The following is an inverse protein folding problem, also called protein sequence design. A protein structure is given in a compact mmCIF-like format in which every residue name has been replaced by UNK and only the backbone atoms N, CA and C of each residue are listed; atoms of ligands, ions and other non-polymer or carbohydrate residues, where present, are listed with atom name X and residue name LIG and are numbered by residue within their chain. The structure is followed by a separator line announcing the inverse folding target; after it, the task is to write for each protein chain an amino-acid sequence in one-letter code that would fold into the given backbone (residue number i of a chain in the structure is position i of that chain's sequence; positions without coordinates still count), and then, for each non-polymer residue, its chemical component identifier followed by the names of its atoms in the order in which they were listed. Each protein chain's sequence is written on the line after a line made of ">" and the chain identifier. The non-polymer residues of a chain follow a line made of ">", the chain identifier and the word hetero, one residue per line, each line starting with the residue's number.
data_IF_370626932687
#
_entry.id   IF_370626932687
#
_cell.length_a   1.000
_cell.length_b   1.000
_cell.length_c   1.000
_cell.angle_alpha   90.00
_cell.angle_beta   90.00
_cell.angle_gamma   90.00
#
_symmetry.space_group_name_H-M   'P 1'
#
loop_
_entity.id
_entity.type
_entity.pdbx_description
1 polymer ?
#
# COMPACT_ATOMS: atom_id res chain seq x y z
N UNK A 1 11.83 9.67 90.10
CA UNK A 1 10.83 9.31 91.46
C UNK A 1 9.78 7.96 90.78
N UNK A 2 10.04 6.91 91.31
CA UNK A 2 9.46 5.90 91.23
C UNK A 2 8.56 5.24 90.44
N UNK A 3 9.01 4.14 89.55
CA UNK A 3 8.80 2.51 90.09
C UNK A 3 7.09 2.56 89.65
N UNK A 4 6.85 1.54 89.15
CA UNK A 4 6.86 -0.27 89.11
C UNK A 4 6.39 -0.91 87.97
N UNK A 5 6.67 -1.82 87.60
CA UNK A 5 6.32 -3.48 87.55
C UNK A 5 5.39 -3.84 87.42
N UNK A 6 4.92 -4.83 86.49
CA UNK A 6 4.28 -5.67 86.51
C UNK A 6 3.95 -6.13 85.29
N UNK A 7 4.28 -7.63 84.76
CA UNK A 7 4.79 -8.60 84.89
C UNK A 7 3.17 -9.62 84.40
N UNK A 8 3.60 -10.20 83.63
CA UNK A 8 2.73 -11.99 83.42
C UNK A 8 1.94 -11.78 81.98
N UNK A 9 1.73 -12.53 81.05
CA UNK A 9 1.78 -14.13 80.88
C UNK A 9 1.48 -14.43 79.70
N UNK A 10 2.61 -15.19 79.40
CA UNK A 10 2.17 -15.62 77.94
C UNK A 10 0.72 -16.30 77.62
N UNK A 11 0.90 -16.49 76.26
CA UNK A 11 0.32 -17.29 75.40
C UNK A 11 1.19 -17.63 73.65
N UNK A 12 1.76 -18.29 73.36
CA UNK A 12 1.87 -18.65 72.19
C UNK A 12 1.37 -18.91 71.63
N UNK A 13 0.52 -18.38 70.54
CA UNK A 13 -0.33 -18.73 69.25
C UNK A 13 0.62 -18.85 67.93
N UNK A 14 1.19 -19.95 67.55
CA UNK A 14 1.79 -20.26 66.39
C UNK A 14 0.68 -19.85 65.01
N UNK A 15 1.18 -19.15 64.56
CA UNK A 15 0.21 -18.70 63.08
C UNK A 15 1.00 -19.21 62.40
N UNK A 16 0.98 -20.47 61.31
CA UNK A 16 0.82 -20.86 60.67
C UNK A 16 0.77 -20.00 59.22
N UNK A 17 2.03 -19.41 58.57
CA UNK A 17 1.74 -18.62 57.54
C UNK A 17 1.93 -19.50 56.28
N UNK A 18 0.86 -19.85 55.91
CA UNK A 18 0.25 -20.69 54.48
C UNK A 18 1.19 -19.40 53.47
N UNK A 19 2.24 -19.63 52.97
CA UNK A 19 2.64 -18.83 51.46
C UNK A 19 2.05 -19.16 50.75
N UNK A 20 0.83 -18.79 50.12
CA UNK A 20 0.12 -19.22 48.55
C UNK A 20 1.17 -18.52 47.72
N UNK A 21 1.62 -19.39 46.83
CA UNK A 21 2.66 -19.07 46.00
C UNK A 21 1.42 -18.80 44.74
N UNK A 22 1.38 -17.23 44.67
CA UNK A 22 1.02 -16.96 43.34
C UNK A 22 2.01 -17.70 42.48
N UNK A 23 1.38 -18.63 41.42
CA UNK A 23 2.61 -18.71 40.09
C UNK A 23 1.80 -17.39 39.08
N UNK A 24 2.91 -16.58 38.42
CA UNK A 24 2.17 -16.01 37.14
C UNK A 24 1.56 -16.48 36.49
N UNK A 25 -0.15 -16.47 35.89
CA UNK A 25 -0.87 -16.56 34.80
C UNK A 25 -0.04 -16.24 34.12
N UNK A 26 0.12 -17.62 32.98
CA UNK A 26 0.59 -17.31 31.47
C UNK A 26 -0.84 -16.47 30.93
N UNK A 27 -0.21 -15.35 30.37
CA UNK A 27 -1.19 -14.73 29.36
C UNK A 27 -0.88 -15.23 28.63
N UNK A 28 -2.08 -15.52 27.81
CA UNK A 28 -1.90 -16.58 26.61
C UNK A 28 -3.28 -15.41 25.94
N UNK A 29 -2.22 -14.39 25.19
CA UNK A 29 -2.81 -13.86 23.93
C UNK A 29 -3.31 -14.74 22.96
N UNK A 30 -4.58 -14.80 22.67
CA UNK A 30 -5.25 -15.44 21.69
C UNK A 30 -5.93 -14.56 20.92
N UNK A 31 -4.56 -14.44 19.71
CA UNK A 31 -4.75 -13.19 18.95
C UNK A 31 -5.74 -14.15 18.12
N UNK A 32 -6.95 -13.86 18.18
CA UNK A 32 -7.95 -14.32 17.63
C UNK A 32 -8.39 -13.17 16.31
N UNK A 33 -6.91 -13.47 15.18
CA UNK A 33 -6.34 -12.81 13.97
C UNK A 33 -7.35 -13.50 12.90
N UNK A 34 -8.76 -13.05 12.79
CA UNK A 34 -9.60 -13.53 11.30
C UNK A 34 -8.33 -14.38 10.47
N UNK A 35 -8.26 -15.44 10.02
CA UNK A 35 -7.59 -15.58 8.81
C UNK A 35 -7.34 -14.99 7.56
N UNK A 36 -6.47 -14.47 7.45
CA UNK A 36 -6.29 -13.64 6.42
C UNK A 36 -6.49 -14.60 4.78
N UNK A 37 -7.86 -14.30 4.81
CA UNK A 37 -7.74 -15.23 3.39
C UNK A 37 -6.85 -15.74 2.31
N UNK A 38 -6.36 -16.60 2.11
CA UNK A 38 -5.45 -17.32 1.62
C UNK A 38 -5.24 -16.86 0.12
N UNK A 39 -4.07 -16.35 0.37
CA UNK A 39 -3.52 -15.68 -1.29
C UNK A 39 -3.79 -16.90 -2.31
N UNK A 40 -4.71 -17.25 -3.24
CA UNK A 40 -4.46 -18.00 -4.04
C UNK A 40 -2.38 -18.21 -4.53
N UNK A 41 -2.29 -19.40 -4.67
CA UNK A 41 -0.82 -19.25 -4.60
C UNK A 41 -0.21 -18.96 -5.89
N UNK A 42 -1.01 -19.14 -6.96
CA UNK A 42 -1.47 -19.41 -8.48
C UNK A 42 -1.62 -17.98 -9.15
N UNK A 43 -1.53 -16.86 -8.59
CA UNK A 43 -1.65 -15.53 -9.21
C UNK A 43 -0.51 -14.20 -8.72
N UNK A 44 0.86 -14.72 -8.78
CA UNK A 44 1.99 -13.72 -9.10
C UNK A 44 1.95 -12.51 -9.26
N UNK A 45 2.54 -11.39 -9.05
CA UNK A 45 2.24 -10.45 -9.41
C UNK A 45 3.54 -10.16 -10.29
N UNK A 46 3.17 -9.98 -11.63
CA UNK A 46 4.41 -9.74 -12.04
C UNK A 46 4.16 -8.13 -13.20
N UNK A 47 5.00 -7.26 -11.94
CA UNK A 47 5.26 -5.79 -12.45
C UNK A 47 5.73 -5.10 -13.73
N UNK A 48 6.60 -6.15 -14.32
CA UNK A 48 6.92 -5.66 -15.79
C UNK A 48 5.87 -6.08 -17.01
N UNK A 49 5.88 -7.47 -16.52
CA UNK A 49 4.38 -7.48 -17.70
C UNK A 49 3.66 -6.75 -17.69
N UNK A 50 2.93 -6.29 -16.25
CA UNK A 50 1.93 -5.35 -15.87
C UNK A 50 1.94 -4.22 -16.92
N UNK A 51 3.57 -3.32 -16.54
CA UNK A 51 3.94 -2.25 -17.00
C UNK A 51 3.97 -2.55 -17.99
N UNK A 52 4.64 -3.21 -19.32
CA UNK A 52 4.93 -2.89 -20.41
C UNK A 52 3.45 -3.27 -21.63
N UNK A 53 2.91 -4.29 -20.27
CA UNK A 53 1.16 -4.38 -21.22
C UNK A 53 0.50 -2.88 -21.01
N UNK A 54 0.61 -1.61 -19.71
CA UNK A 54 0.06 -1.04 -19.34
C UNK A 54 0.70 0.25 -20.88
N UNK A 55 2.19 0.33 -21.18
CA UNK A 55 2.48 1.43 -22.08
C UNK A 55 1.78 1.06 -23.91
N UNK A 56 2.13 -0.67 -24.10
CA UNK A 56 1.37 -1.05 -24.89
C UNK A 56 -0.21 -0.66 -25.18
N UNK A 57 -0.69 -0.60 -24.38
CA UNK A 57 -2.46 -0.31 -24.53
C UNK A 57 -2.73 1.00 -24.52
N UNK A 58 -1.64 1.58 -23.83
CA UNK A 58 -1.71 3.34 -23.95
C UNK A 58 -1.16 3.82 -25.63
N UNK A 59 -0.22 3.19 -25.95
CA UNK A 59 0.30 3.44 -27.43
C UNK A 59 -0.61 3.46 -28.31
N UNK A 60 -0.95 2.41 -28.13
CA UNK A 60 -1.86 1.86 -29.28
C UNK A 60 -3.24 2.63 -29.39
N UNK A 61 -3.38 3.51 -28.01
CA UNK A 61 -4.96 3.98 -28.22
C UNK A 61 -5.94 3.84 -27.91
N UNK A 62 -5.86 2.09 -27.09
CA UNK A 62 -7.08 0.83 -26.61
C UNK A 62 -7.15 1.19 -25.45
N UNK A 63 -8.29 2.90 -25.42
CA UNK A 63 -8.89 3.28 -24.13
C UNK A 63 -9.29 2.29 -23.39
N UNK A 64 -10.34 1.57 -23.99
CA UNK A 64 -11.04 0.41 -22.99
C UNK A 64 -10.25 -0.46 -22.11
N UNK A 65 -9.09 -1.01 -23.09
CA UNK A 65 -8.53 -2.17 -22.47
C UNK A 65 -7.57 -1.37 -21.49
N UNK A 66 -6.91 -0.06 -21.79
CA UNK A 66 -5.96 0.35 -20.52
C UNK A 66 -7.37 0.72 -19.75
N UNK A 67 -8.44 1.36 -19.34
CA UNK A 67 -9.32 1.15 -18.03
C UNK A 67 -9.06 0.46 -17.97
N UNK A 68 -9.48 -1.08 -18.21
CA UNK A 68 -9.91 -2.27 -18.32
C UNK A 68 -8.85 -2.79 -16.71
N UNK A 69 -7.34 -2.32 -16.92
CA UNK A 69 -6.47 -2.58 -15.84
C UNK A 69 -6.59 -1.91 -14.71
N UNK A 70 -7.54 -1.24 -14.78
CA UNK A 70 -7.95 -0.48 -13.13
C UNK A 70 -9.19 -1.15 -12.71
N UNK A 71 -9.22 -1.09 -11.30
CA UNK A 71 -10.35 -0.87 -10.42
C UNK A 71 -11.58 -0.08 -10.67
N UNK A 72 -12.87 -0.57 -10.64
CA UNK A 72 -14.07 0.02 -10.74
C UNK A 72 -13.78 1.64 -9.96
N UNK A 73 -13.32 1.13 -8.78
CA UNK A 73 -13.22 2.42 -8.09
C UNK A 73 -11.99 2.82 -7.62
N UNK A 74 -10.89 2.54 -8.87
CA UNK A 74 -9.39 3.10 -9.17
C UNK A 74 -9.44 4.83 -9.35
N UNK A 75 -8.48 5.19 -8.72
CA UNK A 75 -7.72 6.88 -8.59
C UNK A 75 -6.71 6.76 -9.31
N UNK A 76 -6.54 8.15 -9.59
CA UNK A 76 -5.48 8.77 -10.38
C UNK A 76 -5.08 9.93 -9.96
N UNK A 77 -3.89 10.32 -9.67
CA UNK A 77 -3.40 11.30 -8.95
C UNK A 77 -2.25 12.22 -9.80
N UNK A 78 -2.21 12.83 -10.56
CA UNK A 78 -1.67 13.30 -11.68
C UNK A 78 -1.23 15.05 -10.91
N UNK A 79 0.13 15.17 -11.34
CA UNK A 79 0.84 16.34 -10.87
C UNK A 79 0.18 17.68 -11.14
N UNK A 80 0.35 18.07 -10.29
CA UNK A 80 -0.62 19.46 -10.09
C UNK A 80 -2.11 19.69 -10.55
N UNK A 81 -2.90 18.75 -10.02
CA UNK A 81 -4.50 18.75 -10.25
C UNK A 81 -4.98 17.90 -9.23
N UNK A 82 -6.37 18.27 -9.66
CA UNK A 82 -7.19 17.20 -8.57
C UNK A 82 -6.92 15.78 -8.29
N UNK A 83 -7.19 14.95 -7.45
CA UNK A 83 -7.66 13.75 -7.87
C UNK A 83 -8.77 13.34 -8.72
N UNK A 84 -8.59 11.95 -9.40
CA UNK A 84 -9.52 11.39 -10.25
C UNK A 84 -10.20 10.55 -10.07
N UNK A 85 -11.24 10.18 -9.65
CA UNK A 85 -11.58 9.08 -8.72
C UNK A 85 -13.03 8.74 -9.78
N UNK A 86 -13.06 7.16 -9.69
CA UNK A 86 -14.01 6.47 -10.93
C UNK A 86 -14.05 6.28 -11.88
N UNK A 87 -14.95 5.38 -12.51
CA UNK A 87 -14.98 5.01 -14.17
C UNK A 87 -15.00 6.24 -14.87
N UNK A 88 -16.05 6.52 -15.02
CA UNK A 88 -15.95 8.50 -15.78
C UNK A 88 -14.34 8.92 -16.03
N UNK A 89 -14.33 9.69 -15.01
CA UNK A 89 -13.43 10.68 -14.96
C UNK A 89 -11.96 9.82 -15.17
N UNK A 90 -12.14 9.12 -15.21
CA UNK A 90 -10.35 8.01 -15.20
C UNK A 90 -10.59 7.89 -16.94
N UNK A 91 -11.38 7.24 -17.55
CA UNK A 91 -11.54 7.45 -18.69
C UNK A 91 -11.61 8.44 -19.08
N UNK A 92 -12.11 10.10 -18.99
CA UNK A 92 -11.75 11.05 -19.53
C UNK A 92 -10.67 11.46 -19.80
N UNK A 93 -9.62 11.17 -18.65
CA UNK A 93 -8.28 11.83 -17.95
C UNK A 93 -7.01 10.95 -19.06
N UNK A 94 -7.65 9.70 -18.90
CA UNK A 94 -7.23 8.66 -19.70
C UNK A 94 -6.91 9.23 -21.04
N UNK A 95 -8.17 9.37 -21.85
CA UNK A 95 -8.19 9.86 -23.23
C UNK A 95 -8.07 10.84 -23.60
N UNK A 96 -6.89 12.09 -22.64
CA UNK A 96 -7.01 13.10 -23.06
C UNK A 96 -5.48 13.25 -22.98
N UNK A 97 -4.74 11.78 -21.78
CA UNK A 97 -3.53 12.08 -21.83
C UNK A 97 -2.65 11.39 -22.82
N UNK A 98 -3.42 10.18 -23.43
CA UNK A 98 -2.98 9.75 -24.63
C UNK A 98 -2.63 10.24 -25.86
N UNK A 99 -4.11 11.69 -25.87
CA UNK A 99 -4.09 12.83 -26.88
C UNK A 99 -2.71 13.86 -26.62
N UNK A 100 -2.24 14.01 -25.32
CA UNK A 100 -1.04 14.72 -25.47
C UNK A 100 0.24 13.97 -25.30
N UNK A 101 0.54 12.50 -25.39
CA UNK A 101 1.51 12.01 -25.48
C UNK A 101 1.69 10.64 -26.04
N UNK A 102 2.33 11.27 -27.50
CA UNK A 102 2.48 10.59 -28.46
C UNK A 102 3.16 8.96 -28.48
N UNK A 103 4.27 8.90 -27.33
CA UNK A 103 4.81 7.83 -26.90
C UNK A 103 4.94 7.86 -25.33
N UNK A 104 4.49 6.63 -24.64
CA UNK A 104 5.20 6.68 -23.26
C UNK A 104 5.95 5.51 -23.11
N UNK A 105 6.45 5.40 -22.17
CA UNK A 105 7.64 4.94 -21.50
C UNK A 105 7.60 3.84 -20.26
N UNK A 106 7.11 2.97 -19.50
CA UNK A 106 7.21 3.10 -18.36
C UNK A 106 8.14 1.94 -17.90
N UNK A 107 8.88 2.07 -16.94
CA UNK A 107 10.06 1.21 -16.79
C UNK A 107 9.68 1.29 -15.20
N UNK A 108 9.15 -0.10 -14.74
CA UNK A 108 9.55 -0.39 -13.47
C UNK A 108 11.01 -1.29 -12.75
N UNK A 109 10.65 -0.22 -11.68
CA UNK A 109 11.94 -0.40 -10.74
C UNK A 109 11.48 -1.84 -9.51
N UNK A 110 10.46 -1.49 -8.95
CA UNK A 110 10.66 -2.80 -7.97
C UNK A 110 9.25 -2.90 -7.64
N UNK A 111 8.44 -3.69 -7.03
CA UNK A 111 7.32 -4.38 -6.56
C UNK A 111 7.12 -5.09 -4.51
N UNK A 112 6.49 -4.81 -4.12
CA UNK A 112 5.86 -5.59 -2.60
C UNK A 112 4.61 -6.26 -2.97
N UNK A 113 4.37 -7.00 -2.53
CA UNK A 113 3.07 -8.06 -2.44
C UNK A 113 2.43 -7.93 -1.00
N UNK A 114 1.45 -8.08 -1.15
CA UNK A 114 0.57 -7.79 0.76
C UNK A 114 -0.73 -8.89 0.32
N UNK A 115 -0.66 -10.08 0.43
CA UNK A 115 -1.89 -10.62 0.08
C UNK A 115 -2.57 -10.36 -1.07
N UNK A 116 -3.84 -9.52 -0.97
CA UNK A 116 -4.47 -9.17 -2.73
C UNK A 116 -4.25 -7.61 -2.54
N UNK A 117 -2.96 -7.59 -2.50
CA UNK A 117 -2.43 -6.00 -2.68
C UNK A 117 -1.48 -5.99 -3.06
N UNK A 118 -0.77 -5.64 -4.03
CA UNK A 118 0.66 -4.54 -4.48
C UNK A 118 0.80 -3.50 -4.32
N UNK A 119 2.27 -3.18 -4.55
CA UNK A 119 2.81 -1.31 -4.71
C UNK A 119 3.36 -1.81 -5.54
N UNK A 120 4.46 -1.10 -6.42
CA UNK A 120 4.50 -0.94 -7.66
C UNK A 120 5.60 1.20 -7.71
N UNK A 121 6.63 0.77 -8.28
CA UNK A 121 7.43 2.26 -8.30
C UNK A 121 8.31 1.84 -9.37
N UNK A 122 8.49 2.72 -10.02
CA UNK A 122 9.39 2.99 -11.53
C UNK A 122 9.46 4.52 -11.88
N UNK A 123 10.25 4.15 -12.90
CA UNK A 123 10.12 5.61 -14.05
C UNK A 123 9.51 5.73 -15.43
N UNK A 124 9.37 7.15 -15.63
CA UNK A 124 7.84 6.43 -17.16
C UNK A 124 9.01 8.25 -17.38
N UNK A 125 8.86 8.17 -19.39
CA UNK A 125 9.49 8.49 -20.08
C UNK A 125 8.24 9.01 -21.08
N UNK A 126 7.77 10.61 -21.30
CA UNK A 126 7.06 11.00 -22.32
C UNK A 126 7.90 11.10 -23.37
N UNK A 127 7.66 10.93 -24.57
CA UNK A 127 8.38 10.74 -25.98
C UNK A 127 7.48 11.73 -26.31
N UNK A 128 7.84 12.60 -27.69
CA UNK A 128 7.58 13.60 -28.72
C UNK A 128 7.36 12.74 -29.78
N UNK A 129 6.31 13.02 -30.70
CA UNK A 129 6.59 12.11 -32.13
C UNK A 129 7.86 11.73 -32.89
N UNK A 130 8.94 12.25 -32.95
CA UNK A 130 10.48 12.60 -33.39
C UNK A 130 10.76 11.38 -32.88
N UNK A 131 10.69 10.92 -31.34
CA UNK A 131 11.33 10.34 -30.77
C UNK A 131 12.13 11.02 -29.49
N UNK A 132 12.21 12.55 -29.33
CA UNK A 132 12.87 13.20 -28.41
C UNK A 132 11.88 13.10 -27.01
N UNK A 133 12.79 13.25 -26.35
CA UNK A 133 12.09 13.21 -24.48
C UNK A 133 11.55 14.39 -24.39
N UNK A 134 10.21 14.31 -24.19
CA UNK A 134 9.19 15.30 -23.72
C UNK A 134 9.31 15.62 -22.22
N UNK A 135 8.85 14.84 -21.08
CA UNK A 135 9.13 14.85 -20.17
C UNK A 135 9.34 13.60 -19.49
N UNK A 136 10.25 13.59 -18.19
CA UNK A 136 10.59 11.76 -17.52
C UNK A 136 9.89 12.43 -16.19
N UNK A 137 9.84 11.38 -15.50
CA UNK A 137 9.31 11.23 -14.14
C UNK A 137 9.40 9.91 -13.03
N UNK A 138 8.81 10.27 -12.25
CA UNK A 138 8.57 8.65 -11.48
C UNK A 138 6.87 8.91 -10.76
N UNK A 139 6.74 7.40 -10.49
CA UNK A 139 5.57 6.83 -10.41
C UNK A 139 5.31 5.64 -9.40
N UNK A 140 4.60 5.64 -8.45
CA UNK A 140 4.26 4.84 -7.16
C UNK A 140 2.92 4.41 -7.64
N UNK A 141 2.42 3.32 -7.67
CA UNK A 141 0.95 2.85 -7.56
C UNK A 141 0.79 1.60 -6.99
N UNK A 142 -0.22 1.50 -6.57
CA UNK A 142 -1.13 0.46 -5.77
C UNK A 142 -1.77 -0.68 -6.63
N UNK A 143 -1.82 -1.78 -6.48
CA UNK A 143 -2.40 -3.13 -7.44
C UNK A 143 -3.14 -3.82 -6.10
N UNK A 144 -4.46 -4.00 -6.89
CA UNK A 144 -5.44 -5.53 -6.08
C UNK A 144 -5.53 -6.56 -7.37
N UNK A 145 -5.35 -7.21 -6.37
CA UNK A 145 -6.09 -8.92 -6.94
C UNK A 145 -7.66 -8.61 -6.67
N UNK A 146 -8.78 -8.64 -8.41
CA UNK A 146 -9.95 -8.92 -8.16
C UNK A 146 -10.28 -9.97 -9.17
N UNK A 147 -11.42 -10.54 -8.68
CA UNK A 147 -10.76 -12.14 -9.44
C UNK A 147 -10.29 -12.63 -10.14
N UNK A 148 -9.03 -12.98 -9.45
CA UNK A 148 -7.42 -13.73 -10.20
C UNK A 148 -6.85 -12.86 -11.25
N UNK A 149 -7.28 -11.42 -11.12
CA UNK A 149 -6.52 -10.40 -11.77
C UNK A 149 -6.23 -9.44 -11.34
N UNK A 150 -4.88 -8.93 -11.04
CA UNK A 150 -4.37 -7.82 -10.58
C UNK A 150 -4.76 -6.74 -11.49
N UNK A 151 -4.99 -5.70 -11.11
CA UNK A 151 -5.77 -4.09 -11.37
C UNK A 151 -4.85 -3.24 -10.49
N UNK A 152 -4.60 -2.33 -11.35
CA UNK A 152 -4.37 -1.02 -10.70
C UNK A 152 -5.08 -0.35 -9.93
N UNK A 153 -5.00 0.01 -8.38
CA UNK A 153 -6.19 0.86 -7.67
C UNK A 153 -5.87 2.26 -7.86
N UNK A 154 -4.63 2.60 -7.51
CA UNK A 154 -4.75 4.29 -7.34
C UNK A 154 -2.89 4.30 -8.26
N UNK A 155 -2.68 5.31 -8.89
CA UNK A 155 -1.45 5.66 -9.55
C UNK A 155 -1.30 7.09 -9.25
N UNK A 156 -0.07 7.42 -8.70
CA UNK A 156 0.47 8.72 -8.92
C UNK A 156 1.85 8.64 -9.08
N UNK A 157 2.18 9.94 -9.71
CA UNK A 157 3.59 10.41 -10.11
C UNK A 157 3.59 11.76 -10.12
N UNK A 158 5.03 11.82 -10.46
CA UNK A 158 5.27 13.85 -10.33
C UNK A 158 6.67 13.58 -11.78
N UNK A 159 6.15 14.48 -11.99
CA UNK A 159 7.79 15.53 -13.47
C UNK A 159 8.50 15.43 -12.62
N UNK A 160 9.95 15.11 -13.45
CA UNK A 160 11.54 15.60 -12.90
C UNK A 160 11.36 17.14 -13.77
N UNK A 161 10.52 17.44 -14.56
CA UNK A 161 10.20 18.70 -15.00
C UNK A 161 10.36 20.16 -14.38
N UNK A 162 10.67 20.80 -14.12
CA UNK A 162 10.72 21.88 -12.82
C UNK A 162 9.35 22.68 -13.50
N UNK A 163 8.62 22.89 -12.99
CA UNK A 163 7.30 24.15 -12.55
C UNK A 163 7.76 25.67 -13.62
N UNK A 164 7.08 25.84 -14.26
CA UNK A 164 7.91 27.52 -15.04
C UNK A 164 7.59 28.30 -13.92
N UNK A 165 8.49 29.38 -13.72
CA UNK A 165 8.94 29.80 -12.31
C UNK A 165 9.43 30.09 -10.98
N UNK A 166 9.53 28.09 -11.49
CA UNK A 166 10.17 27.97 -9.79
C UNK A 166 11.84 27.96 -9.80
N UNK A 167 12.28 29.35 -9.89
CA UNK A 167 13.73 29.35 -9.81
C UNK A 167 13.53 30.75 -8.28
#
# INVERSE_FOLDING_TARGET
>A
MRRLQNLCGGLLAIVALLLASCAPGEVTETTTGAPEPAVDAQVAFDLEAWSARFSQEFNAGNLEALAGMFTEDGCRMPPNQPIVEGRTMLLAQLEAAMQMTPELRVTPTTSEVFGTTAVGRGIFERLNADGSTMETGKWMNTHKLVDGVWKMHCDIWNSDVPLEGSN
#
